data_IF_293912067483
#
_entry.id   IF_293912067483
#
_cell.length_a   1.000
_cell.length_b   1.000
_cell.length_c   1.000
_cell.angle_alpha   90.00
_cell.angle_beta   90.00
_cell.angle_gamma   90.00
#
_symmetry.space_group_name_H-M   'P 1'
#
loop_
_entity.id
_entity.type
_entity.pdbx_description
1 polymer ?
#
# COMPACT_ATOMS: atom_id res chain seq x y z
N UNK A 1 9.88 9.63 -13.70
CA UNK A 1 9.13 10.10 -12.17
C UNK A 1 7.42 9.70 -13.00
N UNK A 2 7.06 8.62 -11.83
CA UNK A 2 5.14 8.77 -12.00
C UNK A 2 4.86 8.43 -10.53
N UNK A 3 3.72 9.36 -10.42
CA UNK A 3 2.90 9.61 -9.11
C UNK A 3 1.57 9.73 -9.51
N UNK A 4 1.06 9.27 -8.22
CA UNK A 4 -0.43 8.81 -7.88
C UNK A 4 -1.10 9.60 -6.85
N UNK A 5 -2.15 10.61 -6.86
CA UNK A 5 -2.99 10.92 -5.92
C UNK A 5 -4.29 10.15 -5.72
N UNK A 6 -3.99 9.28 -4.30
CA UNK A 6 -5.28 8.69 -3.80
C UNK A 6 -6.09 9.23 -3.02
N UNK A 7 -7.52 8.99 -2.97
CA UNK A 7 -8.02 9.26 -1.20
C UNK A 7 -8.28 7.86 -0.91
N UNK A 8 -8.29 7.71 0.61
CA UNK A 8 -8.75 6.18 1.13
C UNK A 8 -9.56 6.70 2.18
N UNK A 9 -10.44 5.83 2.32
CA UNK A 9 -10.93 6.16 3.73
C UNK A 9 -10.49 6.18 4.99
N UNK A 10 -10.65 6.58 5.92
CA UNK A 10 -9.33 6.63 7.42
C UNK A 10 -9.50 5.50 8.25
N UNK A 11 -10.24 4.90 7.63
CA UNK A 11 -10.57 3.14 8.50
C UNK A 11 -9.74 2.05 7.54
N UNK A 12 -9.34 2.58 6.05
CA UNK A 12 -8.21 1.25 5.23
C UNK A 12 -7.09 0.87 5.89
N UNK A 13 -7.33 -0.43 6.00
CA UNK A 13 -6.54 -1.05 7.03
C UNK A 13 -4.74 -1.23 6.04
N UNK A 14 -3.87 -1.36 6.37
CA UNK A 14 -2.74 -1.76 5.72
C UNK A 14 -2.71 -2.86 4.50
N UNK A 15 -3.40 -3.39 4.72
CA UNK A 15 -3.56 -4.81 4.07
C UNK A 15 -4.24 -4.24 2.56
N UNK A 16 -5.33 -3.56 2.84
CA UNK A 16 -6.43 -2.47 1.97
C UNK A 16 -5.87 -1.73 1.07
N UNK A 17 -4.41 -0.93 1.61
CA UNK A 17 -4.16 -0.14 1.31
C UNK A 17 -2.68 -0.69 0.33
N UNK A 18 -2.09 -1.77 0.73
CA UNK A 18 -1.39 -2.35 -0.29
C UNK A 18 -1.97 -2.61 -1.16
N UNK A 19 -3.02 -3.50 -1.84
CA UNK A 19 -4.00 -3.68 -2.54
C UNK A 19 -4.26 -2.63 -3.27
N UNK A 20 -4.69 -1.28 -3.08
CA UNK A 20 -4.69 -0.24 -3.35
C UNK A 20 -3.67 0.34 -4.41
N UNK A 21 -2.46 0.13 -3.82
CA UNK A 21 -1.35 0.83 -4.17
C UNK A 21 -0.97 -0.51 -5.95
N UNK A 22 -0.87 -1.71 -5.39
CA UNK A 22 -0.69 -2.57 -6.54
C UNK A 22 -1.74 -2.56 -7.56
N UNK A 23 -2.83 -1.56 -7.24
CA UNK A 23 -3.73 -1.75 -8.95
C UNK A 23 -3.48 -0.45 -9.27
N UNK A 24 -2.95 0.60 -8.78
CA UNK A 24 -2.87 1.72 -9.36
C UNK A 24 -1.25 1.95 -9.66
N UNK A 25 -0.76 0.83 -9.72
CA UNK A 25 0.48 1.68 -9.92
C UNK A 25 0.74 -0.06 -11.06
N UNK A 26 -0.43 -0.72 -10.95
CA UNK A 26 -0.68 -2.09 -12.26
C UNK A 26 0.35 -2.67 -11.88
N UNK A 27 1.09 -3.43 -10.44
CA UNK A 27 1.57 -4.63 -10.03
C UNK A 27 0.85 -5.47 -9.57
N UNK A 28 1.68 -6.55 -9.57
CA UNK A 28 0.66 -7.87 -9.55
C UNK A 28 1.16 -8.60 -7.85
N UNK A 29 1.01 -7.86 -7.24
CA UNK A 29 1.45 -8.89 -5.42
C UNK A 29 2.55 -10.01 -5.31
N UNK A 30 3.27 -10.11 -6.56
CA UNK A 30 4.63 -11.41 -6.95
C UNK A 30 5.63 -10.64 -5.57
N UNK A 31 5.63 -10.15 -4.64
CA UNK A 31 6.98 -9.89 -4.10
C UNK A 31 6.07 -9.27 -2.67
N UNK A 32 7.28 -9.79 -1.69
CA UNK A 32 6.72 -9.35 -0.43
C UNK A 32 6.73 -7.68 -0.06
N UNK A 33 5.71 -7.36 0.55
CA UNK A 33 5.47 -6.25 1.29
C UNK A 33 6.23 -5.73 2.50
N UNK A 34 6.46 -4.63 2.51
CA UNK A 34 6.85 -3.63 3.81
C UNK A 34 6.40 -2.61 4.18
N UNK A 35 5.24 -2.10 5.42
CA UNK A 35 4.67 -0.81 5.48
C UNK A 35 5.72 -0.31 6.92
N UNK A 36 6.68 0.96 6.60
CA UNK A 36 6.33 1.68 8.22
C UNK A 36 6.19 2.63 8.36
N UNK A 37 5.71 2.69 9.50
CA UNK A 37 4.78 4.12 9.68
C UNK A 37 5.14 4.02 11.15
N UNK A 38 5.25 5.35 11.82
CA UNK A 38 6.17 5.79 13.05
C UNK A 38 7.00 5.03 13.63
N UNK A 39 8.17 3.99 12.77
CA UNK A 39 9.11 3.08 13.28
C UNK A 39 8.34 1.72 13.55
N UNK A 40 7.14 1.94 13.26
CA UNK A 40 6.16 0.26 13.54
C UNK A 40 6.62 -0.15 12.07
N UNK A 41 6.94 -1.70 12.00
CA UNK A 41 6.76 -1.94 10.86
C UNK A 41 5.42 -3.05 10.40
N UNK A 42 4.97 -3.35 9.75
CA UNK A 42 3.52 -3.89 9.12
C UNK A 42 4.22 -4.93 7.67
N UNK A 43 3.98 -6.27 7.82
CA UNK A 43 4.69 -7.08 6.63
C UNK A 43 3.43 -8.29 7.13
N UNK A 44 3.13 -8.96 5.78
CA UNK A 44 2.55 -10.25 5.96
C UNK A 44 3.07 -11.17 6.36
#
# INVERSE_FOLDING_TARGET
>A
MIWRRIQVRGDTTIAELHYIIQLVMGWEDDHLNCFKINGREYSN
#
